data_IF_575442742353
#
_entry.id   IF_575442742353
#
_cell.length_a   1.000
_cell.length_b   1.000
_cell.length_c   1.000
_cell.angle_alpha   90.00
_cell.angle_beta   90.00
_cell.angle_gamma   90.00
#
_symmetry.space_group_name_H-M   'P 1'
#
loop_
_entity.id
_entity.type
_entity.pdbx_description
1 polymer ?
#
# COMPACT_ATOMS: atom_id res chain seq x y z
N UNK A 1 -16.39 11.81 -19.57
CA UNK A 1 -14.48 12.07 -19.89
C UNK A 1 -13.36 12.54 -18.87
N UNK A 2 -14.45 13.35 -18.05
CA UNK A 2 -12.89 14.04 -17.00
C UNK A 2 -12.69 13.23 -16.02
N UNK A 3 -13.47 12.38 -15.61
CA UNK A 3 -13.41 11.64 -14.46
C UNK A 3 -12.21 9.93 -14.78
N UNK A 4 -12.63 9.74 -16.23
CA UNK A 4 -10.64 9.10 -16.74
C UNK A 4 -9.22 9.86 -16.60
N UNK A 5 -9.69 10.93 -16.91
CA UNK A 5 -7.80 11.97 -16.85
C UNK A 5 -7.94 11.90 -15.19
N UNK A 6 -8.73 12.30 -14.48
CA UNK A 6 -7.88 12.36 -13.19
C UNK A 6 -7.59 10.67 -12.62
N UNK A 7 -8.33 9.53 -13.01
CA UNK A 7 -7.76 8.26 -12.45
C UNK A 7 -6.38 8.03 -12.72
N UNK A 8 -6.39 8.07 -14.32
CA UNK A 8 -4.88 7.62 -15.09
C UNK A 8 -4.22 8.81 -14.65
N UNK A 9 -4.40 10.21 -14.11
CA UNK A 9 -3.62 10.86 -13.72
C UNK A 9 -2.77 9.92 -12.21
N UNK A 10 -3.86 9.64 -11.89
CA UNK A 10 -3.73 9.38 -10.14
C UNK A 10 -2.78 8.16 -9.97
N UNK A 11 -3.05 7.22 -11.18
CA UNK A 11 -2.63 5.62 -11.20
C UNK A 11 -1.10 6.01 -11.99
N UNK A 12 -1.01 7.08 -12.34
CA UNK A 12 0.33 6.98 -13.10
C UNK A 12 1.48 7.65 -12.25
N UNK A 13 0.68 8.68 -11.60
CA UNK A 13 2.09 9.42 -10.34
C UNK A 13 2.19 8.52 -9.38
N UNK A 14 1.33 7.71 -8.69
CA UNK A 14 1.61 6.86 -7.41
C UNK A 14 2.12 5.65 -8.00
N UNK A 15 1.82 5.33 -9.20
CA UNK A 15 2.59 4.08 -9.69
C UNK A 15 4.96 4.60 -9.78
N UNK A 16 4.72 5.64 -10.53
CA UNK A 16 6.23 6.50 -10.42
C UNK A 16 6.27 6.15 -8.40
N UNK A 17 5.77 7.15 -8.18
CA UNK A 17 6.14 6.45 -6.53
C UNK A 17 6.27 5.39 -6.06
N UNK A 18 5.26 4.02 -6.47
CA UNK A 18 5.94 2.92 -6.07
C UNK A 18 7.08 2.35 -6.61
N UNK A 19 7.66 2.48 -7.67
CA UNK A 19 8.14 2.02 -8.63
C UNK A 19 10.05 2.70 -7.58
N UNK A 20 9.64 3.69 -7.24
CA UNK A 20 10.87 4.53 -6.54
C UNK A 20 11.15 3.97 -4.69
N UNK A 21 9.76 3.74 -4.21
CA UNK A 21 9.82 3.46 -2.62
C UNK A 21 9.03 2.10 -2.41
N UNK A 22 9.24 0.97 -3.78
CA UNK A 22 8.70 -0.33 -3.42
C UNK A 22 7.33 -0.09 -2.50
N UNK A 23 6.65 1.05 -2.44
CA UNK A 23 5.15 1.29 -1.43
C UNK A 23 4.89 2.85 -1.96
N UNK A 24 3.26 2.71 -2.73
CA UNK A 24 2.90 4.06 -2.91
C UNK A 24 2.05 4.15 -3.93
N UNK A 25 1.06 3.17 -4.30
CA UNK A 25 0.52 3.44 -5.31
C UNK A 25 -1.36 3.03 -4.42
N UNK A 26 -1.02 1.54 -3.63
CA UNK A 26 -1.61 1.64 -2.14
C UNK A 26 -1.72 2.65 -1.06
N UNK A 27 -0.60 3.18 -0.82
CA UNK A 27 -0.76 4.01 0.18
C UNK A 27 -1.17 5.80 -0.06
N UNK A 28 -0.88 6.38 -0.88
CA UNK A 28 -1.80 7.71 -1.83
C UNK A 28 -2.70 7.18 -2.27
N UNK A 29 -3.07 6.58 -3.02
CA UNK A 29 -4.04 6.55 -4.20
C UNK A 29 -5.35 5.93 -3.10
N UNK A 30 -5.11 5.56 -2.16
CA UNK A 30 -6.50 5.03 -1.69
C UNK A 30 -6.85 5.79 -0.96
N UNK A 31 -6.42 6.80 0.01
CA UNK A 31 -6.85 8.24 0.15
C UNK A 31 -7.20 9.04 -0.85
N UNK A 32 -5.94 9.51 -1.29
CA UNK A 32 -7.18 10.37 -2.95
C UNK A 32 -8.45 9.67 -3.38
N UNK A 33 -8.27 8.28 -3.39
CA UNK A 33 -9.89 8.25 -4.34
C UNK A 33 -10.98 8.39 -2.70
N UNK A 34 -10.93 7.97 -1.76
CA UNK A 34 -11.70 8.41 -0.99
C UNK A 34 -12.16 10.07 -0.45
N UNK A 35 -10.60 10.77 -0.91
CA UNK A 35 -10.95 12.25 -0.88
C UNK A 35 -12.19 12.37 -2.05
N UNK A 36 -11.49 12.09 -2.87
CA UNK A 36 -12.75 12.25 -4.38
C UNK A 36 -14.30 11.21 -4.12
N UNK A 37 -14.88 10.61 -3.06
CA UNK A 37 -16.11 10.17 -2.65
C UNK A 37 -15.94 8.73 -3.29
N UNK A 38 -15.08 8.02 -4.26
CA UNK A 38 -15.29 6.88 -4.23
C UNK A 38 -15.31 5.81 -3.06
N UNK A 39 -16.36 4.80 -3.32
CA UNK A 39 -16.14 3.64 -1.98
C UNK A 39 -15.28 3.33 -1.77
N UNK A 40 -15.04 2.63 -0.89
CA UNK A 40 -13.90 1.67 -0.35
C UNK A 40 -13.68 0.77 -1.78
N UNK A 41 -14.64 -0.30 -1.55
CA UNK A 41 -14.65 -1.00 -2.79
C UNK A 41 -14.20 -0.65 -4.03
N UNK A 42 -15.18 0.51 -4.63
CA UNK A 42 -14.84 0.68 -5.65
C UNK A 42 -13.31 1.37 -6.04
N UNK A 43 -12.47 1.85 -4.78
CA UNK A 43 -10.60 2.64 -4.55
C UNK A 43 -10.29 1.41 -4.49
N UNK A 44 -10.92 0.07 -3.93
CA UNK A 44 -10.03 -1.53 -4.11
C UNK A 44 -9.98 -2.25 -5.52
N UNK A 45 -11.19 -1.75 -5.98
CA UNK A 45 -11.33 -2.54 -7.58
C UNK A 45 -10.43 -1.86 -8.81
N UNK A 46 -10.39 -0.55 -8.52
CA UNK A 46 -9.55 0.63 -9.11
C UNK A 46 -7.59 0.49 -9.20
N UNK A 47 -7.48 0.27 -7.91
CA UNK A 47 -5.80 0.19 -7.57
C UNK A 47 -5.29 -1.52 -7.48
N UNK A 48 -6.20 -2.44 -6.67
CA UNK A 48 -5.87 -3.88 -6.45
C UNK A 48 -5.09 -4.04 -7.76
N UNK A 49 -6.01 -4.56 -8.81
CA UNK A 49 -5.41 -4.90 -10.16
C UNK A 49 -3.89 -4.10 -10.88
N UNK A 50 -4.09 -3.07 -10.73
CA UNK A 50 -2.67 -2.11 -11.11
C UNK A 50 -1.30 -2.58 -9.85
N UNK A 51 -2.08 -2.33 -8.74
CA UNK A 51 -1.00 -3.14 -7.92
C UNK A 51 -0.20 -4.56 -7.71
N UNK A 52 -1.11 -5.36 -8.39
CA UNK A 52 -0.82 -6.80 -8.66
C UNK A 52 0.00 -6.95 -9.85
N UNK A 53 -0.19 -6.05 -11.19
CA UNK A 53 0.78 -6.21 -12.34
C UNK A 53 2.34 -5.33 -11.82
N UNK A 54 2.34 -4.44 -10.74
CA UNK A 54 3.81 -3.71 -10.62
C UNK A 54 4.07 -5.14 -9.60
N UNK A 55 3.30 -5.30 -8.87
CA UNK A 55 4.32 -6.27 -7.13
C UNK A 55 4.56 -7.45 -8.25
N UNK A 56 4.01 -7.81 -9.18
CA UNK A 56 4.35 -8.93 -9.74
C UNK A 56 5.92 -8.95 -10.92
N UNK A 57 5.73 -7.93 -11.24
CA UNK A 57 7.06 -7.48 -11.77
C UNK A 57 8.17 -7.21 -11.54
N UNK A 58 8.21 -6.93 -10.26
CA UNK A 58 8.80 -6.48 -8.89
C UNK A 58 8.92 -7.97 -8.45
N UNK A 59 8.42 -8.69 -8.23
CA UNK A 59 8.67 -10.12 -7.98
C UNK A 59 9.36 -10.78 -9.05
N UNK A 60 9.20 -10.91 -10.21
CA UNK A 60 10.24 -11.66 -11.38
C UNK A 60 11.23 -11.02 -11.17
N UNK A 61 11.43 -9.89 -11.25
CA UNK A 61 12.88 -9.12 -11.58
C UNK A 61 13.68 -9.23 -10.39
N UNK A 62 13.11 -9.47 -8.95
CA UNK A 62 13.87 -9.90 -7.75
C UNK A 62 13.64 -10.87 -6.78
N UNK A 63 13.21 -11.72 -7.93
CA UNK A 63 13.19 -13.14 -6.98
C UNK A 63 13.74 -13.59 -6.02
N UNK A 64 15.39 -13.68 -6.43
CA UNK A 64 16.51 -14.04 -6.06
C UNK A 64 16.81 -13.50 -4.73
N UNK A 65 15.79 -12.18 -4.56
CA UNK A 65 15.70 -11.34 -3.01
C UNK A 65 14.79 -11.11 -2.04
N UNK A 66 13.65 -12.44 -2.57
CA UNK A 66 12.66 -12.99 -1.49
C UNK A 66 13.22 -14.29 -0.58
N UNK A 67 13.09 -13.27 0.72
CA UNK A 67 13.02 -14.33 1.99
C UNK A 67 12.19 -14.49 2.70
N UNK A 68 11.00 -13.86 2.38
CA UNK A 68 9.83 -13.48 2.46
C UNK A 68 9.38 -14.95 3.36
N UNK A 69 9.50 -15.36 5.24
CA UNK A 69 9.31 -16.78 5.75
C UNK A 69 7.28 -16.57 5.72
N UNK A 70 7.11 -17.82 5.33
CA UNK A 70 5.92 -19.00 5.50
C UNK A 70 5.28 -18.28 6.52
N UNK A 71 5.64 -18.07 7.84
CA UNK A 71 5.03 -17.62 9.20
C UNK A 71 4.15 -15.88 8.50
N UNK A 72 4.78 -15.15 8.21
CA UNK A 72 4.67 -14.43 7.84
C UNK A 72 3.08 -14.23 6.78
N UNK A 73 3.36 -14.79 5.84
CA UNK A 73 1.67 -15.14 5.00
C UNK A 73 0.25 -16.05 6.00
N UNK A 74 0.80 -16.84 6.55
CA UNK A 74 0.26 -17.55 7.54
C UNK A 74 -1.06 -16.68 8.57
N UNK A 75 -0.26 -15.78 8.81
CA UNK A 75 -0.55 -14.47 10.24
C UNK A 75 -1.05 -13.14 9.74
N UNK A 76 -0.65 -12.91 8.56
CA UNK A 76 -0.92 -11.26 7.83
C UNK A 76 -2.73 -11.91 7.03
N UNK A 77 -2.48 -13.28 5.94
CA UNK A 77 -3.15 -13.63 5.30
C UNK A 77 -5.13 -13.77 5.90
N UNK A 78 -5.33 -14.79 7.19
CA UNK A 78 -6.65 -14.52 8.15
C UNK A 78 -6.91 -13.43 8.56
N UNK A 79 -5.85 -12.74 9.07
CA UNK A 79 -6.22 -11.02 9.67
C UNK A 79 -6.86 -10.09 8.72
N UNK A 80 -6.05 -10.26 7.46
CA UNK A 80 -6.23 -9.16 6.40
C UNK A 80 -8.29 -10.04 5.95
N UNK A 81 -7.82 -11.28 5.99
CA UNK A 81 -9.53 -11.21 4.99
C UNK A 81 -10.41 -11.13 5.93
N UNK A 82 -10.55 -11.28 7.35
CA UNK A 82 -11.20 -11.13 8.47
C UNK A 82 -11.78 -9.99 8.48
N UNK A 83 -10.15 -8.67 8.54
CA UNK A 83 -11.02 -6.93 8.44
C UNK A 83 -11.51 -6.46 7.10
N UNK A 84 -10.54 -6.94 6.30
CA UNK A 84 -11.39 -6.31 4.82
C UNK A 84 -12.93 -7.32 4.65
N UNK A 85 -13.23 -7.98 5.02
CA UNK A 85 -14.37 -8.43 4.75
C UNK A 85 -16.07 -8.17 5.83
N UNK A 86 -15.00 -7.49 7.15
CA UNK A 86 -15.86 -6.38 7.92
C UNK A 86 -16.02 -4.83 7.46
N UNK A 87 -14.76 -4.74 7.26
CA UNK A 87 -14.66 -3.46 6.29
C UNK A 87 -15.67 -3.36 5.37
N UNK A 88 -15.96 -4.05 4.15
CA UNK A 88 -16.71 -4.32 2.95
C UNK A 88 -18.37 -4.45 3.27
N UNK A 89 -18.17 -5.16 4.12
CA UNK A 89 -19.54 -5.60 4.74
C UNK A 89 -20.36 -4.41 5.65
N UNK A 90 -19.12 -3.41 6.19
CA UNK A 90 -20.01 -2.73 7.13
C UNK A 90 -19.29 -1.02 6.91
N UNK A 91 -19.26 -0.84 5.64
CA UNK A 91 -18.39 -0.03 4.93
C UNK A 91 -19.64 1.36 5.60
N UNK A 92 -21.31 1.13 5.09
CA UNK A 92 -21.69 2.45 5.32
C UNK A 92 -22.21 2.75 6.42
N UNK A 93 -21.41 2.17 7.41
CA UNK A 93 -21.46 2.48 9.10
C UNK A 93 -20.26 2.94 9.64
N UNK A 94 -19.58 3.27 9.04
CA UNK A 94 -18.01 3.35 9.21
C UNK A 94 -17.37 4.40 8.42
N UNK A 95 -16.63 5.17 9.10
CA UNK A 95 -16.06 6.33 7.96
C UNK A 95 -14.46 6.09 7.93
N UNK A 96 -14.20 4.67 7.00
CA UNK A 96 -13.06 4.59 6.28
C UNK A 96 -12.16 5.92 6.10
N UNK A 97 -12.66 6.44 5.63
CA UNK A 97 -11.92 7.78 5.02
C UNK A 97 -11.04 8.87 6.50
N UNK A 98 -11.51 8.82 7.38
CA UNK A 98 -10.95 8.82 9.25
C UNK A 98 -10.41 8.20 9.15
N UNK A 99 -10.68 6.71 9.29
CA UNK A 99 -9.87 5.05 9.49
C UNK A 99 -8.59 5.77 9.01
N UNK A 100 -8.33 5.92 7.60
CA UNK A 100 -7.07 6.13 6.62
C UNK A 100 -6.49 7.27 7.15
N UNK A 101 -7.12 7.69 7.48
CA UNK A 101 -6.64 9.78 8.03
C UNK A 101 -5.69 9.41 9.19
N UNK A 102 -6.15 8.75 10.41
CA UNK A 102 -5.69 8.79 11.71
C UNK A 102 -4.99 7.78 11.59
N UNK A 103 -4.61 6.77 10.38
CA UNK A 103 -3.63 5.84 9.92
C UNK A 103 -2.51 6.21 9.55
N UNK A 104 -2.67 7.23 8.00
CA UNK A 104 -1.11 8.18 7.66
C UNK A 104 -0.84 8.95 9.04
N UNK A 105 -1.61 9.89 9.67
CA UNK A 105 -0.85 10.45 10.76
C UNK A 105 -0.31 9.66 11.79
N UNK A 106 -0.66 8.32 12.30
CA UNK A 106 0.23 7.81 13.08
C UNK A 106 2.06 7.51 12.38
N UNK A 107 1.66 6.89 10.97
CA UNK A 107 2.77 6.55 10.03
C UNK A 107 3.54 8.19 10.00
N UNK A 108 3.38 8.81 9.57
CA UNK A 108 3.47 10.11 9.36
C UNK A 108 4.75 10.37 11.01
N UNK A 109 3.77 10.11 12.01
CA UNK A 109 4.64 10.63 12.84
C UNK A 109 5.87 9.73 13.56
N UNK A 110 5.50 8.82 13.31
CA UNK A 110 6.68 7.59 13.47
C UNK A 110 7.55 7.60 12.60
N UNK A 111 7.83 7.94 11.54
CA UNK A 111 8.55 7.79 10.12
C UNK A 111 8.99 9.74 10.69
N UNK A 112 8.79 10.51 11.29
CA UNK A 112 9.00 11.97 11.67
C UNK A 112 10.29 11.91 12.91
N UNK A 113 10.27 10.53 13.56
CA UNK A 113 10.35 10.57 14.89
C UNK A 113 11.75 9.20 14.86
N UNK A 114 12.60 9.40 15.11
CA UNK A 114 14.28 8.06 15.29
C UNK A 114 13.68 7.53 16.35
N UNK A 115 13.13 8.44 17.26
CA UNK A 115 13.22 7.50 18.53
C UNK A 115 11.88 6.40 18.63
N UNK A 116 10.86 6.67 17.76
CA UNK A 116 9.84 5.82 17.78
C UNK A 116 10.11 5.45 16.63
N UNK A 117 10.95 4.96 16.01
CA UNK A 117 11.28 4.40 14.57
C UNK A 117 12.16 3.35 15.66
N UNK A 118 13.02 3.41 16.18
CA UNK A 118 13.69 2.99 16.99
C UNK A 118 13.17 2.07 18.14
N UNK A 119 11.94 2.77 18.96
CA UNK A 119 11.07 1.88 19.49
C UNK A 119 10.43 1.20 19.32
N UNK A 120 9.54 1.20 18.15
CA UNK A 120 9.39 0.07 17.11
C UNK A 120 10.14 -0.91 16.46
N UNK A 121 10.93 -0.59 15.71
CA UNK A 121 12.08 -1.79 15.76
C UNK A 121 12.46 -2.77 16.59
N UNK A 122 12.48 -2.29 18.05
CA UNK A 122 12.76 -3.17 19.17
C UNK A 122 11.13 -3.84 19.39
N UNK A 123 10.27 -3.43 19.23
CA UNK A 123 9.13 -4.19 19.68
C UNK A 123 8.84 -5.05 18.46
N UNK A 124 9.01 -4.85 16.87
CA UNK A 124 9.17 -5.51 15.91
C UNK A 124 9.79 -6.53 15.81
N UNK A 125 10.88 -6.65 16.77
CA UNK A 125 11.92 -7.95 16.80
C UNK A 125 11.61 -9.02 18.05
N UNK A 126 10.77 -8.27 18.81
CA UNK A 126 10.61 -8.67 20.33
C UNK A 126 9.14 -9.80 20.08
N UNK A 127 8.55 -9.11 19.24
CA UNK A 127 6.54 -9.77 18.95
C UNK A 127 6.25 -9.36 17.86
N UNK A 128 7.52 -9.82 16.44
CA UNK A 128 7.19 -9.87 15.48
C UNK A 128 5.61 -10.85 14.94
N UNK A 129 5.05 -11.80 15.78
CA UNK A 129 4.02 -12.49 14.91
C UNK A 129 3.01 -11.26 15.02
N UNK A 130 2.77 -10.40 16.81
CA UNK A 130 1.83 -9.57 16.89
C UNK A 130 1.71 -8.70 15.51
N UNK A 131 3.02 -8.29 15.21
CA UNK A 131 3.10 -7.03 14.04
C UNK A 131 2.26 -7.73 12.88
N UNK A 132 2.78 -9.00 12.23
CA UNK A 132 2.25 -9.56 11.19
C UNK A 132 0.26 -9.64 11.06
N UNK A 133 -0.46 -9.72 12.19
CA UNK A 133 -1.24 -9.56 12.42
C UNK A 133 -1.70 -8.06 12.41
N UNK A 134 -1.18 -7.12 12.61
CA UNK A 134 -1.35 -5.79 12.62
C UNK A 134 -1.08 -5.18 11.37
N UNK A 135 -0.32 -5.72 10.65
CA UNK A 135 -0.34 -5.59 9.17
C UNK A 135 -1.63 -5.86 8.56
N UNK A 136 -1.67 -7.87 8.71
CA UNK A 136 -2.87 -7.88 7.87
C UNK A 136 -4.31 -6.98 8.70
N UNK A 137 -4.70 -6.41 9.55
CA UNK A 137 -5.77 -5.81 10.00
C UNK A 137 -6.21 -3.82 9.37
N UNK A 138 -4.40 -3.64 9.84
CA UNK A 138 -4.49 -2.38 8.89
C UNK A 138 -4.50 -2.31 7.40
N UNK A 139 -4.41 -3.47 6.62
CA UNK A 139 -4.41 -3.51 5.29
C UNK A 139 -5.89 -3.67 5.27
N UNK A 140 -6.86 -5.00 5.57
CA UNK A 140 -7.72 -4.98 5.18
C UNK A 140 -8.83 -3.59 5.90
N UNK A 141 -8.39 -2.92 6.50
CA UNK A 141 -9.34 -1.74 7.30
C UNK A 141 -9.27 -1.03 6.10
N UNK A 142 -8.00 -0.13 5.44
CA UNK A 142 -7.49 0.75 5.35
C UNK A 142 -6.73 1.11 3.60
N UNK A 143 -6.35 -0.07 3.29
CA UNK A 143 -5.20 -0.45 2.59
C UNK A 143 -4.05 -0.03 2.61
N UNK A 144 -3.46 -0.02 3.20
CA UNK A 144 -2.48 1.35 3.88
C UNK A 144 -1.11 0.19 4.82
N UNK A 145 -1.34 -1.23 4.91
CA UNK A 145 -0.67 -2.45 5.42
C UNK A 145 1.32 -1.64 4.85
N UNK A 146 1.39 -0.88 3.85
CA UNK A 146 2.56 -0.74 3.48
C UNK A 146 3.55 0.16 4.36
N UNK A 147 3.10 1.05 5.08
CA UNK A 147 3.79 1.77 5.67
C UNK A 147 4.15 0.42 6.74
N UNK A 148 3.42 0.10 7.73
CA UNK A 148 3.62 -1.33 8.95
C UNK A 148 4.77 -2.22 8.77
N UNK A 149 4.38 -2.69 6.57
CA UNK A 149 5.40 -3.36 6.52
C UNK A 149 6.89 -2.92 5.60
N UNK A 150 6.75 -1.74 5.58
CA UNK A 150 7.91 -1.22 5.35
C UNK A 150 8.71 -0.94 6.26
N UNK A 151 8.01 -0.44 7.35
CA UNK A 151 9.20 -0.47 8.76
C UNK A 151 9.60 -1.97 9.35
N UNK A 152 8.35 -3.04 9.24
CA UNK A 152 9.06 -4.39 9.42
C UNK A 152 10.24 -4.79 8.51
N UNK A 153 10.19 -4.70 7.24
CA UNK A 153 11.11 -4.81 6.36
C UNK A 153 12.51 -4.23 6.32
N UNK A 154 12.42 -3.18 6.90
CA UNK A 154 13.63 -2.22 7.85
C UNK A 154 14.16 -2.50 8.36
N UNK A 155 13.34 -3.44 9.31
CA UNK A 155 14.30 -4.11 10.48
C UNK A 155 14.60 -5.04 10.69
N UNK A 156 14.24 -5.82 9.35
CA UNK A 156 14.83 -7.36 9.10
C UNK A 156 15.83 -7.09 8.22
N UNK A 157 16.10 -5.97 7.54
CA UNK A 157 16.82 -6.19 6.14
C UNK A 157 17.39 -4.99 6.54
N UNK A 158 18.83 -4.77 5.69
CA UNK A 158 19.52 -3.85 5.39
C UNK A 158 19.54 -2.91 4.04
N UNK A 159 19.72 -4.08 2.90
CA UNK A 159 19.82 -3.31 2.09
C UNK A 159 18.19 -3.02 1.10
N UNK A 160 18.21 -1.78 0.68
CA UNK A 160 17.23 -1.37 -0.26
C UNK A 160 16.56 -2.77 -1.32
N UNK A 161 17.31 -3.08 -2.28
CA UNK A 161 16.85 -3.97 -2.81
C UNK A 161 15.93 -5.39 -2.33
N UNK A 162 16.53 -5.65 -1.10
CA UNK A 162 15.90 -6.75 -0.48
C UNK A 162 14.68 -6.48 0.78
N UNK A 163 14.68 -4.77 0.66
CA UNK A 163 13.50 -4.83 1.49
C UNK A 163 12.42 -4.27 0.26
N UNK A 164 12.50 -4.01 -0.87
CA UNK A 164 11.54 -3.44 -1.71
C UNK A 164 11.05 -4.87 -2.23
N UNK A 165 12.05 -5.83 -2.61
CA UNK A 165 11.72 -7.26 -3.41
C UNK A 165 10.58 -8.07 -2.09
N UNK A 166 11.20 -8.01 -0.65
CA UNK A 166 10.44 -8.75 0.32
C UNK A 166 8.83 -8.15 0.58
N UNK A 167 8.82 -6.56 0.54
CA UNK A 167 7.52 -5.63 0.18
C UNK A 167 6.60 -5.75 -0.98
N UNK A 168 7.52 -6.11 -1.95
CA UNK A 168 6.48 -6.65 -3.13
C UNK A 168 5.54 -7.99 -3.12
N UNK A 169 6.48 -8.64 -2.73
CA UNK A 169 6.05 -10.37 -2.36
C UNK A 169 4.91 -10.19 -1.40
N UNK A 170 4.90 -9.74 -0.36
CA UNK A 170 4.12 -9.82 0.71
C UNK A 170 2.76 -8.66 0.01
N UNK A 171 2.99 -7.64 -0.76
CA UNK A 171 2.12 -6.78 -1.54
C UNK A 171 0.88 -7.45 -2.25
N UNK A 172 1.97 -8.31 -3.43
CA UNK A 172 1.44 -9.29 -4.40
C UNK A 172 0.05 -10.45 -3.65
N UNK A 173 1.02 -10.95 -2.78
CA UNK A 173 -0.01 -11.78 -2.35
C UNK A 173 -1.38 -11.06 -1.50
N UNK A 174 -1.12 -10.05 -0.72
CA UNK A 174 -2.58 -9.38 0.29
C UNK A 174 -3.23 -8.93 -1.29
N UNK A 175 -2.83 -8.43 -2.31
CA UNK A 175 -4.06 -8.02 -3.34
C UNK A 175 -4.43 -9.02 -3.84
N UNK A 176 -3.72 -10.27 -4.14
CA UNK A 176 -4.51 -11.23 -4.75
C UNK A 176 -5.47 -12.00 -3.94
N UNK A 177 -5.43 -12.00 -2.19
CA UNK A 177 -6.96 -12.48 -1.50
C UNK A 177 -7.61 -11.11 -1.39
N UNK A 178 -7.07 -9.67 -1.08
CA UNK A 178 -8.09 -8.84 -1.16
C UNK A 178 -8.84 -8.71 -2.17
N UNK A 179 -8.27 -9.59 -3.67
CA UNK A 179 -9.19 -9.35 -4.77
C UNK A 179 -10.00 -10.28 -4.78
N UNK A 180 -9.62 -11.47 -4.19
CA UNK A 180 -10.73 -12.43 -4.25
C UNK A 180 -11.83 -12.32 -3.05
N UNK A 181 -11.26 -11.91 -1.94
CA UNK A 181 -12.51 -11.27 -1.07
C UNK A 181 -13.45 -10.35 -1.61
N UNK A 182 -13.06 -9.57 -2.32
CA UNK A 182 -13.93 -8.79 -2.87
C UNK A 182 -14.91 -9.01 -3.98
N UNK A 183 -14.28 -9.89 -4.42
CA UNK A 183 -15.05 -11.02 -5.93
C UNK A 183 -16.44 -11.80 -5.53
N UNK A 184 -15.82 -12.00 -4.06
CA UNK A 184 -17.16 -12.76 -3.47
C UNK A 184 -17.98 -12.01 -2.52
N UNK A 185 -17.92 -10.90 -1.75
CA UNK A 185 -18.63 -10.18 -0.85
C UNK A 185 -19.07 -8.86 -1.35
N UNK A 186 -18.22 -8.12 -2.05
CA UNK A 186 -18.56 -6.75 -2.65
C UNK A 186 -19.35 -6.78 -3.70
N UNK A 187 -20.58 -5.92 -3.40
CA UNK A 187 -21.79 -5.02 -4.60
C UNK A 187 -21.41 -4.89 -5.81
N UNK A 188 -19.96 -4.23 -5.57
CA UNK A 188 -19.46 -3.65 -6.82
C UNK A 188 -18.65 -4.70 -7.95
N UNK A 189 -17.98 -4.41 -8.87
CA UNK A 189 -17.17 -5.39 -9.76
C UNK A 189 -16.12 -4.29 -10.69
N UNK A 190 -15.07 -4.99 -11.30
CA UNK A 190 -14.51 -4.79 -12.05
C UNK A 190 -14.91 -3.85 -12.89
N UNK A 191 -14.50 -2.54 -13.09
CA UNK A 191 -14.91 -1.59 -13.81
C UNK A 191 -14.13 -1.81 -15.10
N UNK A 192 -14.38 -1.36 -16.12
CA UNK A 192 -14.18 -0.90 -17.37
C UNK A 192 -12.87 -0.62 -17.79
N UNK A 193 -12.28 0.67 -17.03
CA UNK A 193 -11.44 1.26 -17.13
C UNK A 193 -10.31 0.88 -16.42
N UNK A 194 -10.44 -0.04 -15.42
CA UNK A 194 -9.50 -0.65 -15.09
C UNK A 194 -8.04 -1.84 -16.04
N UNK A 195 -8.84 -2.16 -17.47
CA UNK A 195 -8.36 -2.52 -18.48
C UNK A 195 -7.11 -1.01 -19.40
N UNK A 196 -7.25 -0.01 -19.19
CA UNK A 196 -6.56 1.26 -19.71
C UNK A 196 -5.67 1.68 -18.36
N UNK A 197 -5.90 1.55 -16.87
CA UNK A 197 -5.03 1.93 -15.75
C UNK A 197 -4.17 0.69 -15.34
N UNK A 198 -4.21 -0.35 -15.62
CA UNK A 198 -3.11 -1.39 -15.60
C UNK A 198 -1.83 -1.25 -16.99
N UNK A 199 -2.07 -1.10 -18.12
CA UNK A 199 -1.27 -0.83 -18.92
C UNK A 199 -0.31 0.77 -18.76
N UNK A 200 -1.22 1.61 -18.34
CA UNK A 200 -0.38 2.67 -17.65
C UNK A 200 -0.15 2.65 -16.70
N UNK A 201 -0.28 2.39 -15.05
CA UNK A 201 0.77 2.09 -14.30
C UNK A 201 1.76 1.05 -14.35
N UNK A 202 1.63 -0.13 -15.46
CA UNK A 202 3.33 -0.80 -15.78
C UNK A 202 3.73 0.26 -16.63
N UNK A 203 3.20 0.74 -17.61
CA UNK A 203 4.17 1.87 -18.55
C UNK A 203 4.99 3.00 -16.97
N UNK A 204 4.51 3.57 -16.39
CA UNK A 204 4.65 4.80 -15.25
C UNK A 204 5.74 4.36 -14.48
N UNK A 205 5.85 2.67 -13.99
CA UNK A 205 6.35 2.39 -13.47
C UNK A 205 7.66 1.46 -13.92
N UNK A 206 7.50 1.00 -15.19
CA UNK A 206 8.75 0.29 -16.05
C UNK A 206 9.48 1.46 -16.20
N UNK A 207 8.86 2.56 -16.88
CA UNK A 207 9.84 3.93 -17.28
C UNK A 207 10.51 4.18 -16.09
N UNK A 208 10.11 4.79 -14.88
CA UNK A 208 10.39 5.27 -13.91
C UNK A 208 11.48 4.29 -13.51
N UNK A 209 11.24 3.42 -13.27
CA UNK A 209 12.73 2.23 -12.58
C UNK A 209 13.86 2.19 -13.44
N UNK A 210 13.41 2.28 -14.75
CA UNK A 210 14.62 1.83 -15.98
C UNK A 210 15.04 3.68 -15.63
N UNK A 211 15.03 4.89 -16.04
CA UNK A 211 15.44 5.47 -16.13
C UNK A 211 15.62 6.80 -14.67
N UNK A 212 14.75 7.06 -13.55
CA UNK A 212 14.46 7.49 -12.90
C UNK A 212 15.30 7.16 -11.57
N UNK A 213 15.25 6.20 -10.81
CA UNK A 213 15.07 5.87 -9.52
C UNK A 213 16.42 5.63 -9.00
N UNK A 214 17.49 5.19 -10.02
CA UNK A 214 18.89 5.44 -9.55
C UNK A 214 19.63 7.00 -9.14
N UNK A 215 18.64 8.03 -9.71
CA UNK A 215 18.92 9.40 -9.50
C UNK A 215 18.50 9.99 -8.80
N UNK A 216 17.86 9.21 -7.91
CA UNK A 216 16.72 10.10 -6.99
C UNK A 216 18.04 10.19 -5.84
N UNK A 217 17.78 11.41 -4.98
CA UNK A 217 18.24 11.44 -3.68
C UNK A 217 17.37 11.21 -2.72
N UNK A 218 17.98 10.05 -1.54
CA UNK A 218 16.90 9.23 -0.76
C UNK A 218 16.67 10.13 0.27
N UNK A 219 17.41 11.02 0.76
CA UNK A 219 16.78 12.08 1.97
C UNK A 219 15.65 12.95 1.89
N UNK A 220 16.23 13.63 0.21
CA UNK A 220 15.51 14.23 -0.13
C UNK A 220 13.81 13.76 -0.33
N UNK A 221 13.62 12.85 -1.02
CA UNK A 221 12.80 11.97 -1.59
C UNK A 221 11.97 11.40 0.11
N UNK A 222 12.39 10.71 0.79
CA UNK A 222 12.13 9.87 1.61
C UNK A 222 11.14 11.36 3.06
N UNK A 223 12.15 12.11 3.08
CA UNK A 223 11.29 14.14 3.37
C UNK A 223 9.46 14.65 2.81
N UNK A 224 10.02 14.51 1.39
CA UNK A 224 8.40 14.56 0.74
C UNK A 224 7.83 13.78 0.70
N UNK A 225 8.33 11.94 0.62
CA UNK A 225 6.97 11.55 0.91
C UNK A 225 6.22 11.07 2.60
N UNK A 226 7.43 11.17 3.25
CA UNK A 226 6.45 11.38 4.34
C UNK A 226 5.63 12.71 4.90
N UNK A 227 6.45 14.23 4.21
CA UNK A 227 5.00 15.24 4.17
C UNK A 227 4.07 14.92 3.47
N UNK A 228 3.85 13.96 2.57
CA UNK A 228 2.79 13.43 1.67
C UNK A 228 2.19 12.85 3.12
N UNK A 229 2.34 11.93 3.46
CA UNK A 229 2.07 11.37 4.11
C UNK A 229 0.86 11.92 5.56
N UNK A 230 2.01 12.90 5.82
CA UNK A 230 1.24 13.79 6.41
C UNK A 230 0.15 14.99 6.62
N UNK A 231 0.36 15.37 5.03
CA UNK A 231 -0.86 16.15 4.39
C UNK A 231 -2.26 15.22 3.92
N UNK A 232 -1.81 13.63 3.38
CA UNK A 232 -3.31 12.85 3.29
C UNK A 232 -3.72 12.98 4.49
N UNK A 233 -2.84 12.70 5.84
CA UNK A 233 -3.42 11.97 6.80
C UNK A 233 -4.41 13.29 7.29
N UNK A 234 -3.92 14.99 7.48
CA UNK A 234 -4.79 15.94 7.84
C UNK A 234 -5.82 16.03 6.90
N UNK A 235 -5.70 15.93 5.44
CA UNK A 235 -6.70 15.93 4.92
C UNK A 235 -7.42 14.85 4.95
N UNK A 236 -7.61 13.78 5.07
CA UNK A 236 -8.78 12.97 4.94
C UNK A 236 -9.58 12.37 6.56
N UNK A 237 -8.57 13.26 8.24
CA UNK A 237 -9.54 13.46 9.12
C UNK A 237 -10.11 14.55 9.33
N UNK A 238 -10.20 15.35 8.53
CA UNK A 238 -10.70 16.75 8.43
C UNK A 238 -12.51 16.54 7.19
N UNK A 239 -11.81 15.63 6.29
CA UNK A 239 -13.24 15.25 5.95
C UNK A 239 -13.95 14.34 6.70
#
# INVERSE_FOLDING_TARGET
MTEIYYLVTIIAVFSIVQSIFGVGLLLFGTPTLLLLEYSYSETLWLLLPCSVTISLIQVVNDYKLIEAKKKAIYLVIPTLVLSLALTVTYADGINITKIVGILLLLIGIIKFSSKLQALLGSMVKKQIQVYYIIIGVVHGVSNMGGGPLSILMSTIYSKKESIRANVAFIYLILAIFQLAVLSIISNTSLKSEVMLLIPISLASYVFTSKFISSKVDDKKYTFILNMMVLVYGMLAVLK
#
